data_IF_725091492622
#
_entry.id   IF_725091492622
#
_cell.length_a   1.000
_cell.length_b   1.000
_cell.length_c   1.000
_cell.angle_alpha   90.00
_cell.angle_beta   90.00
_cell.angle_gamma   90.00
#
_symmetry.space_group_name_H-M   'P 1'
#
loop_
_entity.id
_entity.type
_entity.pdbx_description
1 polymer ?
#
# COMPACT_ATOMS: atom_id res chain seq x y z
N UNK A 1 -1.09 -17.13 1.07
CA UNK A 1 -2.13 -15.94 0.97
C UNK A 1 -2.05 -14.76 2.01
N UNK A 2 -1.93 -13.92 1.75
CA UNK A 2 -2.05 -12.59 2.81
C UNK A 2 -3.73 -12.49 2.68
N UNK A 3 -4.09 -12.11 4.40
CA UNK A 3 -5.82 -11.71 4.65
C UNK A 3 -5.87 -10.28 5.23
N UNK A 4 -6.64 -9.61 5.16
CA UNK A 4 -6.83 -8.60 5.13
C UNK A 4 -6.85 -8.41 6.95
N UNK A 5 -6.23 -7.61 7.25
CA UNK A 5 -5.95 -7.02 8.90
C UNK A 5 -6.99 -7.14 9.55
N UNK A 6 -8.32 -6.60 9.02
CA UNK A 6 -9.47 -5.69 9.62
C UNK A 6 -10.10 -6.95 9.60
N UNK A 7 -10.73 -7.49 8.36
CA UNK A 7 -12.03 -8.55 8.29
C UNK A 7 -11.92 -9.86 8.33
N UNK A 8 -10.53 -10.43 8.13
CA UNK A 8 -9.56 -11.58 7.38
C UNK A 8 -10.06 -12.48 6.42
N UNK A 9 -10.19 -11.61 5.72
CA UNK A 9 -11.04 -11.65 3.99
C UNK A 9 -9.23 -11.86 2.85
N UNK A 10 -9.84 -12.86 2.23
CA UNK A 10 -8.61 -12.98 1.43
C UNK A 10 -8.66 -12.32 -0.33
N UNK A 11 -10.17 -11.50 -0.22
CA UNK A 11 -10.08 -10.42 -0.94
C UNK A 11 -9.51 -9.20 -1.06
N UNK A 12 -8.75 -8.58 -1.90
CA UNK A 12 -8.03 -7.61 -1.92
C UNK A 12 -9.22 -6.03 -2.59
N UNK A 13 -9.02 -5.12 -2.36
CA UNK A 13 -9.46 -3.94 -3.22
C UNK A 13 -10.83 -3.08 -2.15
N UNK A 14 -12.01 -2.99 -2.79
CA UNK A 14 -13.13 -2.10 -1.76
C UNK A 14 -14.03 -3.32 -1.21
N UNK A 15 -14.77 -2.71 0.19
CA UNK A 15 -15.67 -3.63 0.69
C UNK A 15 -15.31 -3.89 1.98
N UNK A 16 -14.28 -3.90 2.68
CA UNK A 16 -13.75 -3.85 4.14
C UNK A 16 -14.67 -2.66 4.90
N UNK A 17 -15.96 -3.62 5.82
CA UNK A 17 -16.69 -2.60 6.28
C UNK A 17 -16.01 -2.86 7.97
N UNK A 18 -14.54 -3.20 8.24
CA UNK A 18 -13.87 -3.35 9.30
C UNK A 18 -12.55 -2.70 9.11
N UNK A 19 -12.50 -2.34 7.91
CA UNK A 19 -11.28 -0.95 7.80
C UNK A 19 -12.10 0.30 7.58
N UNK A 20 -11.39 1.38 8.43
CA UNK A 20 -11.56 2.82 8.38
C UNK A 20 -11.56 3.09 7.10
N UNK A 21 -10.55 3.05 5.87
CA UNK A 21 -11.00 3.48 4.55
C UNK A 21 -11.94 2.86 4.15
N UNK A 22 -13.14 1.43 4.40
CA UNK A 22 -13.65 1.07 3.70
C UNK A 22 -12.87 -0.33 2.88
N UNK A 23 -11.57 -0.17 2.76
CA UNK A 23 -10.85 -0.99 1.84
C UNK A 23 -9.73 -2.14 2.50
N UNK A 24 -10.00 -3.35 1.73
CA UNK A 24 -9.05 -4.34 2.36
C UNK A 24 -7.58 -3.76 2.38
N UNK A 25 -6.89 -4.04 3.78
CA UNK A 25 -5.92 -3.41 3.84
C UNK A 25 -5.10 -4.94 4.28
N UNK A 26 -4.38 -5.79 3.56
CA UNK A 26 -3.25 -6.53 4.42
C UNK A 26 -2.30 -6.66 4.73
N UNK A 27 -1.84 -6.94 4.96
CA UNK A 27 -0.31 -7.32 6.08
C UNK A 27 0.58 -7.84 4.57
N UNK A 28 1.12 -7.29 3.64
CA UNK A 28 1.81 -7.61 2.35
C UNK A 28 3.27 -6.73 2.77
N UNK A 29 4.44 -7.51 2.05
CA UNK A 29 5.43 -7.44 2.54
C UNK A 29 6.22 -6.30 1.09
N UNK A 30 7.29 -5.75 1.32
CA UNK A 30 7.61 -4.33 0.54
C UNK A 30 7.62 -4.65 -0.82
N UNK A 31 7.10 -6.00 -1.60
CA UNK A 31 6.88 -6.13 -2.79
C UNK A 31 5.72 -6.66 -3.36
N UNK A 32 4.59 -6.04 -1.96
CA UNK A 32 3.06 -6.00 -2.99
C UNK A 32 2.32 -5.17 -2.10
N UNK A 33 1.53 -5.00 -2.99
CA UNK A 33 0.45 -3.41 -2.60
C UNK A 33 -0.32 -4.30 -1.26
N UNK A 34 -0.68 -3.13 0.04
CA UNK A 34 -1.46 -3.68 0.84
C UNK A 34 -2.78 -3.67 0.68
N UNK A 35 -3.59 -2.75 -0.85
CA UNK A 35 -5.21 -2.45 -0.77
C UNK A 35 -4.77 -3.56 -2.30
N UNK A 36 -4.40 -3.81 -2.79
CA UNK A 36 -4.54 -4.31 -4.20
C UNK A 36 -3.66 -6.20 -4.46
N UNK A 37 -2.34 -6.25 -4.00
CA UNK A 37 -1.72 -7.08 -3.80
C UNK A 37 -0.48 -7.44 -5.28
N UNK A 38 -1.30 -5.93 -6.03
CA UNK A 38 0.06 -5.97 -7.07
C UNK A 38 1.14 -5.26 -6.40
N UNK A 39 2.58 -5.97 -7.11
CA UNK A 39 3.89 -5.54 -6.87
C UNK A 39 4.15 -4.20 -7.97
N UNK A 40 3.37 -3.42 -8.41
CA UNK A 40 3.62 -2.07 -8.78
C UNK A 40 3.70 -1.15 -8.04
N UNK A 41 4.68 -0.07 -8.37
CA UNK A 41 4.45 1.02 -8.07
C UNK A 41 2.83 2.22 -8.74
N UNK A 42 3.02 2.90 -8.30
CA UNK A 42 2.68 4.37 -8.96
C UNK A 42 1.15 4.16 -8.64
N UNK A 43 -0.27 4.32 -9.45
CA UNK A 43 -1.80 4.72 -9.14
C UNK A 43 -2.26 3.36 -8.53
N UNK A 44 -3.26 3.49 -8.04
CA UNK A 44 -3.68 2.33 -7.36
C UNK A 44 -5.43 2.90 -7.02
N UNK A 45 -6.59 2.52 -7.43
CA UNK A 45 -7.75 2.90 -7.40
C UNK A 45 -8.32 1.67 -6.28
N UNK A 46 -7.68 0.81 -5.71
CA UNK A 46 -8.03 0.45 -4.31
C UNK A 46 -7.20 1.03 -3.35
N UNK A 47 -6.50 2.17 -3.56
CA UNK A 47 -5.81 2.85 -2.21
C UNK A 47 -6.53 4.11 -2.13
N UNK A 48 -6.89 4.51 -1.08
CA UNK A 48 -7.90 6.02 -0.62
C UNK A 48 -6.37 6.81 -0.96
N UNK A 49 -5.12 6.88 -0.83
CA UNK A 49 -4.28 8.06 -1.96
C UNK A 49 -4.54 8.13 -3.25
N UNK A 50 -4.87 6.56 -4.21
CA UNK A 50 -5.01 6.73 -5.08
C UNK A 50 -3.58 6.30 -5.86
N UNK A 51 -2.54 5.56 -5.13
CA UNK A 51 -1.47 5.11 -5.31
C UNK A 51 -0.73 3.99 -4.27
N UNK A 52 -0.48 2.82 -4.96
CA UNK A 52 0.10 1.83 -4.52
C UNK A 52 0.89 1.89 -3.29
N UNK A 53 0.27 1.63 -2.32
CA UNK A 53 1.23 1.40 -0.83
C UNK A 53 1.53 0.16 -0.85
N UNK A 54 3.28 -0.38 -0.01
CA UNK A 54 3.94 -1.34 -0.29
C UNK A 54 4.04 -1.50 1.69
N UNK A 55 4.56 -2.63 2.10
CA UNK A 55 4.84 -3.04 3.27
C UNK A 55 6.11 -2.42 3.52
N UNK A 56 6.82 -1.95 4.45
CA UNK A 56 8.17 -1.26 5.18
C UNK A 56 9.07 -2.63 5.18
N UNK A 57 9.89 -2.99 4.47
CA UNK A 57 10.75 -4.08 4.95
C UNK A 57 11.82 -4.51 3.68
N UNK A 58 12.21 -3.09 2.81
CA UNK A 58 13.18 -3.75 1.75
C UNK A 58 14.21 -2.17 2.04
N UNK A 59 13.88 -0.97 2.89
CA UNK A 59 14.62 -0.12 2.50
C UNK A 59 13.95 1.05 1.40
N UNK A 60 13.17 0.29 0.96
CA UNK A 60 12.57 0.93 -0.02
C UNK A 60 11.26 1.52 0.36
N UNK A 61 11.01 3.07 -0.39
CA UNK A 61 9.91 3.61 -0.41
C UNK A 61 8.61 2.93 -0.42
N UNK A 62 7.35 3.07 0.55
CA UNK A 62 6.47 2.27 0.41
C UNK A 62 5.29 2.56 -0.71
N UNK A 63 5.54 3.67 -1.11
CA UNK A 63 4.94 4.32 -2.64
C UNK A 63 5.34 4.16 -4.13
N UNK A 64 6.92 4.07 -4.13
CA UNK A 64 7.28 4.44 -5.16
C UNK A 64 8.88 3.35 -5.33
N UNK A 65 9.12 2.51 -4.59
CA UNK A 65 10.04 1.77 -4.41
C UNK A 65 11.65 2.16 -4.40
N UNK A 66 11.64 3.77 -4.41
CA UNK A 66 13.07 4.00 -4.09
C UNK A 66 13.81 3.59 -2.66
N UNK A 67 14.91 3.60 -2.89
CA UNK A 67 15.90 3.82 -1.74
C UNK A 67 16.30 5.02 -1.39
N UNK A 68 15.58 6.15 -1.85
CA UNK A 68 16.14 7.41 -1.77
C UNK A 68 15.37 8.00 -0.14
N UNK A 69 15.93 8.56 0.70
CA UNK A 69 15.14 9.00 1.91
C UNK A 69 15.11 10.71 1.11
N UNK A 70 13.73 11.22 2.39
CA UNK A 70 13.51 12.53 2.14
C UNK A 70 12.42 13.21 1.63
N UNK A 71 12.81 14.27 1.10
CA UNK A 71 11.70 14.47 0.02
C UNK A 71 11.53 14.32 -1.41
N UNK A 72 10.50 14.29 -2.65
CA UNK A 72 10.92 13.49 -3.61
C UNK A 72 10.17 13.08 -4.34
N UNK A 73 8.91 12.16 -3.39
CA UNK A 73 8.38 10.83 -4.01
C UNK A 73 6.58 11.24 -4.60
N UNK A 74 6.89 11.43 -5.83
CA UNK A 74 5.33 12.15 -6.65
C UNK A 74 4.07 11.01 -5.85
N UNK A 75 4.45 9.67 -5.58
CA UNK A 75 3.18 8.78 -5.49
C UNK A 75 3.02 8.63 -3.51
N UNK A 76 3.85 9.23 -2.99
CA UNK A 76 3.48 9.57 -1.64
C UNK A 76 2.73 10.98 -1.92
N UNK A 77 1.20 10.56 -0.82
CA UNK A 77 0.31 11.99 -0.81
C UNK A 77 1.40 13.06 0.31
N UNK A 78 2.17 12.84 1.02
CA UNK A 78 3.16 13.69 1.78
C UNK A 78 4.42 13.91 0.83
N UNK A 79 4.75 14.12 -0.37
CA UNK A 79 5.45 14.30 -1.34
C UNK A 79 7.45 13.62 -0.62
N UNK A 80 7.26 12.59 0.25
CA UNK A 80 7.99 12.37 1.47
C UNK A 80 8.60 10.89 0.67
N UNK A 81 9.05 10.10 0.76
CA UNK A 81 9.74 8.79 0.36
C UNK A 81 9.45 8.19 1.97
N UNK A 82 8.12 7.57 2.30
CA UNK A 82 8.06 7.06 3.48
C UNK A 82 8.96 5.31 3.53
N UNK A 83 9.67 5.08 4.23
CA UNK A 83 10.36 3.96 4.57
C UNK A 83 10.32 3.30 6.16
#
# INVERSE_FOLDING_TARGET
>A
MSHCRFCGSSSHGSGCSYSPTGKHVHIADSSSCIYCGSSSYGSCSYSPTGNHKHGHGNDKCAYCGSTSYGSGCSYSPTGKHEH
#
